data_IF_782106028315
#
_entry.id   IF_782106028315
#
_cell.length_a   1.000
_cell.length_b   1.000
_cell.length_c   1.000
_cell.angle_alpha   90.00
_cell.angle_beta   90.00
_cell.angle_gamma   90.00
#
_symmetry.space_group_name_H-M   'P 1'
#
loop_
_entity.id
_entity.type
_entity.pdbx_description
1 polymer ?
#
# COMPACT_ATOMS: atom_id res chain seq x y z
N UNK A 1 29.32 32.98 -23.23
CA UNK A 1 29.93 32.26 -22.11
C UNK A 1 28.81 32.10 -20.82
N UNK A 2 29.01 33.27 -20.61
CA UNK A 2 28.04 33.32 -19.52
C UNK A 2 26.13 32.77 -19.42
N UNK A 3 25.75 32.93 -20.73
CA UNK A 3 24.67 32.14 -20.93
C UNK A 3 24.34 30.99 -20.90
N UNK A 4 25.18 30.19 -21.26
CA UNK A 4 24.95 28.86 -21.76
C UNK A 4 24.89 27.98 -20.10
N UNK A 5 25.71 29.03 -18.90
CA UNK A 5 25.81 27.90 -17.97
C UNK A 5 24.04 28.02 -16.93
N UNK A 6 23.49 29.12 -17.51
CA UNK A 6 22.43 29.21 -16.52
C UNK A 6 21.01 28.32 -17.57
N UNK A 7 20.91 28.30 -18.44
CA UNK A 7 20.13 27.23 -18.79
C UNK A 7 20.46 26.06 -18.44
N UNK A 8 21.51 25.01 -18.30
CA UNK A 8 22.01 24.13 -17.87
C UNK A 8 21.36 23.75 -16.59
N UNK A 9 21.40 25.04 -15.39
CA UNK A 9 21.07 25.16 -13.78
C UNK A 9 19.67 24.66 -13.84
N UNK A 10 19.08 26.18 -15.23
CA UNK A 10 17.78 25.90 -14.86
C UNK A 10 17.14 24.44 -15.51
N UNK A 11 17.49 23.55 -16.67
CA UNK A 11 17.49 22.30 -17.10
C UNK A 11 17.36 21.26 -15.72
N UNK A 12 18.35 21.59 -15.03
CA UNK A 12 18.81 20.68 -14.02
C UNK A 12 17.55 20.70 -13.08
N UNK A 13 17.12 22.19 -12.18
CA UNK A 13 15.64 21.70 -11.42
C UNK A 13 14.17 21.62 -12.08
N UNK A 14 14.63 21.59 -13.43
CA UNK A 14 13.02 20.82 -13.83
C UNK A 14 12.88 19.25 -13.97
N UNK A 15 14.24 18.48 -13.50
CA UNK A 15 14.02 17.18 -13.22
C UNK A 15 13.82 17.22 -11.72
N UNK A 16 14.23 17.86 -11.04
CA UNK A 16 13.86 17.87 -9.65
C UNK A 16 12.60 17.55 -8.98
N UNK A 17 11.70 17.71 -9.78
CA UNK A 17 10.15 17.34 -10.05
C UNK A 17 9.24 16.81 -10.15
N UNK A 18 9.71 15.82 -10.13
CA UNK A 18 9.05 14.64 -10.93
C UNK A 18 8.17 13.87 -9.81
N UNK A 19 7.10 13.98 -9.59
CA UNK A 19 5.98 13.12 -8.84
C UNK A 19 7.00 11.60 -8.72
N UNK A 20 6.60 10.99 -7.01
CA UNK A 20 7.18 9.72 -7.79
C UNK A 20 6.54 8.55 -7.93
N UNK A 21 6.36 7.86 -8.56
CA UNK A 21 5.29 6.62 -9.39
C UNK A 21 5.42 5.64 -8.46
N UNK A 22 5.89 5.68 -7.23
CA UNK A 22 5.15 4.52 -6.38
C UNK A 22 5.33 5.75 -4.84
N UNK A 23 4.61 5.09 -4.32
CA UNK A 23 4.53 5.74 -2.83
C UNK A 23 4.36 4.65 -1.93
N UNK A 24 5.25 4.64 -0.78
CA UNK A 24 4.84 3.07 0.72
C UNK A 24 4.48 4.12 1.84
N UNK A 25 3.54 3.18 2.15
CA UNK A 25 2.99 3.51 4.08
C UNK A 25 3.03 2.58 4.77
N UNK A 26 3.53 2.63 5.92
CA UNK A 26 3.59 1.31 7.25
C UNK A 26 3.11 1.98 8.09
N UNK A 27 2.08 1.00 9.04
CA UNK A 27 1.60 1.20 10.04
C UNK A 27 1.67 0.38 11.20
N UNK A 28 2.83 0.32 11.95
CA UNK A 28 3.05 -0.46 12.98
C UNK A 28 1.66 -0.85 13.88
N UNK A 29 1.89 -2.14 14.75
CA UNK A 29 0.85 -2.64 15.13
C UNK A 29 -0.36 -3.79 15.10
N UNK A 30 -1.17 -3.22 15.55
CA UNK A 30 -2.29 -4.58 15.21
C UNK A 30 -3.47 -4.11 14.70
N UNK A 31 -3.58 -3.02 14.24
CA UNK A 31 -4.27 -2.22 13.17
C UNK A 31 -5.57 -1.56 14.21
N UNK A 32 -6.47 -0.83 14.11
CA UNK A 32 -7.03 -0.56 12.64
C UNK A 32 -5.78 0.03 11.67
N UNK A 33 -5.70 -0.24 10.37
CA UNK A 33 -4.10 0.34 9.29
C UNK A 33 -5.41 1.01 8.72
N UNK A 34 -4.86 2.84 8.62
CA UNK A 34 -5.93 3.74 7.82
C UNK A 34 -4.99 4.54 7.06
N UNK A 35 -5.12 4.22 5.64
CA UNK A 35 -3.90 5.02 5.00
C UNK A 35 -4.27 6.18 3.90
N UNK A 36 -3.89 7.20 3.98
CA UNK A 36 -4.41 8.13 2.53
C UNK A 36 -3.64 8.22 1.51
N UNK A 37 -4.24 8.24 0.62
CA UNK A 37 -3.83 7.95 -0.55
C UNK A 37 -4.42 8.82 -1.82
N UNK A 38 -3.92 9.13 -2.35
CA UNK A 38 -3.67 10.56 -3.80
C UNK A 38 -3.95 10.02 -4.89
N UNK A 39 -5.29 10.19 -5.49
CA UNK A 39 -5.52 9.82 -6.69
C UNK A 39 -6.60 10.72 -7.55
N UNK A 40 -5.62 12.00 -7.30
CA UNK A 40 -5.76 12.99 -7.74
C UNK A 40 -5.28 13.02 -9.54
N UNK A 41 -4.62 12.74 -9.74
CA UNK A 41 -4.33 12.45 -11.47
C UNK A 41 -5.06 11.41 -12.04
N UNK A 42 -6.02 12.10 -13.15
CA UNK A 42 -6.82 11.53 -13.72
C UNK A 42 -6.86 10.63 -15.04
N UNK A 43 -5.14 11.22 -15.56
CA UNK A 43 -4.38 10.37 -16.33
C UNK A 43 -3.69 8.64 -15.86
N UNK A 44 -3.90 8.64 -14.72
CA UNK A 44 -3.08 7.39 -14.33
C UNK A 44 -4.58 6.50 -14.07
N UNK A 45 -3.62 5.12 -13.81
CA UNK A 45 -3.84 4.16 -13.27
C UNK A 45 -3.10 3.59 -12.04
N UNK A 46 -3.65 3.25 -11.28
CA UNK A 46 -2.97 2.78 -9.61
C UNK A 46 -3.33 1.45 -9.25
N UNK A 47 -2.22 0.74 -8.86
CA UNK A 47 -1.61 -0.20 -8.30
C UNK A 47 -1.66 -0.53 -7.47
N UNK A 48 -2.60 -1.25 -5.95
CA UNK A 48 -1.92 -1.15 -4.64
C UNK A 48 -1.56 -2.56 -4.73
N UNK A 49 -0.60 -2.93 -3.22
CA UNK A 49 -0.37 -3.57 -2.93
C UNK A 49 0.37 -3.44 -1.89
N UNK A 50 -0.65 -5.38 -0.31
CA UNK A 50 -0.25 -5.18 0.45
C UNK A 50 0.86 -5.58 1.21
N UNK A 51 1.67 -5.39 2.07
CA UNK A 51 3.20 -6.10 3.07
C UNK A 51 2.72 -6.09 4.14
N UNK A 52 3.16 -7.21 4.81
CA UNK A 52 3.24 -7.06 5.97
C UNK A 52 4.70 -8.38 6.83
N UNK A 53 4.45 -8.43 7.93
CA UNK A 53 5.62 -9.11 8.51
C UNK A 53 5.08 -10.29 9.67
N UNK A 54 5.15 -11.13 9.44
CA UNK A 54 4.88 -12.00 10.74
C UNK A 54 6.51 -12.39 11.64
N UNK A 55 6.85 -12.48 12.45
CA UNK A 55 7.65 -12.93 13.27
C UNK A 55 6.38 -14.09 14.36
N UNK A 56 7.87 -15.07 15.19
CA UNK A 56 7.51 -16.04 15.75
C UNK A 56 8.61 -17.06 15.44
N UNK A 57 8.31 -18.14 16.17
CA UNK A 57 8.98 -19.48 16.26
C UNK A 57 8.39 -20.30 15.05
N UNK A 58 8.90 -21.26 14.56
CA UNK A 58 8.48 -21.98 13.46
C UNK A 58 7.34 -22.49 13.26
N UNK A 59 6.92 -23.18 14.59
CA UNK A 59 6.22 -23.72 15.10
C UNK A 59 4.38 -23.02 15.18
N UNK A 60 4.85 -21.54 15.56
CA UNK A 60 4.02 -20.86 15.50
C UNK A 60 3.48 -20.12 14.15
N UNK A 61 4.32 -20.08 13.28
CA UNK A 61 3.51 -19.75 11.87
C UNK A 61 3.63 -20.76 11.04
N UNK A 62 3.61 -21.89 11.17
CA UNK A 62 3.38 -22.75 10.15
C UNK A 62 1.97 -23.02 10.17
N UNK A 63 1.37 -23.07 11.07
CA UNK A 63 -0.09 -23.39 10.88
C UNK A 63 -0.79 -21.96 10.31
N UNK A 64 -0.37 -20.61 10.68
CA UNK A 64 -0.83 -19.52 9.23
C UNK A 64 -0.72 -19.50 8.11
N UNK A 65 -2.02 -19.69 7.52
CA UNK A 65 -2.27 -19.95 6.34
C UNK A 65 -2.80 -18.61 5.58
N UNK A 66 -3.28 -17.40 6.21
CA UNK A 66 -3.85 -16.61 5.72
C UNK A 66 -4.74 -15.83 6.75
N UNK A 67 -5.81 -14.72 6.52
CA UNK A 67 -6.54 -13.51 6.98
C UNK A 67 -7.40 -13.38 5.93
N UNK A 68 -8.45 -12.72 6.57
CA UNK A 68 -9.79 -11.60 5.91
C UNK A 68 -9.56 -10.73 6.32
N UNK A 69 -9.39 -9.71 5.56
CA UNK A 69 -9.31 -7.89 5.85
C UNK A 69 -10.59 -7.61 5.74
N UNK A 70 -10.93 -7.04 6.44
CA UNK A 70 -12.07 -5.98 5.98
C UNK A 70 -11.41 -4.33 5.46
N UNK A 71 -11.69 -4.24 4.33
CA UNK A 71 -11.07 -2.59 3.72
C UNK A 71 -12.51 -2.15 3.38
N UNK A 72 -12.15 -0.48 3.90
CA UNK A 72 -13.08 0.15 3.94
C UNK A 72 -12.44 1.38 3.26
N UNK A 73 -12.81 1.81 1.88
CA UNK A 73 -12.68 2.89 1.08
C UNK A 73 -13.89 4.20 1.40
N UNK A 74 -12.74 5.32 1.51
CA UNK A 74 -13.67 6.72 1.60
C UNK A 74 -13.54 7.41 1.08
N UNK A 75 -14.20 7.97 -0.31
CA UNK A 75 -13.78 8.79 -1.54
C UNK A 75 -13.65 10.24 -0.58
N UNK A 76 -13.50 11.38 -1.49
CA UNK A 76 -13.49 12.69 -1.09
C UNK A 76 -14.39 13.25 -0.93
N UNK A 77 -15.60 12.38 -1.09
CA UNK A 77 -16.96 13.09 -0.96
C UNK A 77 -17.67 12.09 0.21
N UNK A 78 -17.04 11.67 0.99
CA UNK A 78 -17.70 10.69 2.08
C UNK A 78 -18.05 9.63 1.61
N UNK A 79 -18.26 9.03 0.71
CA UNK A 79 -18.93 7.49 0.18
C UNK A 79 -17.99 6.70 0.39
N UNK A 80 -18.70 5.75 0.93
CA UNK A 80 -18.04 4.32 1.59
C UNK A 80 -18.33 2.75 0.81
N UNK A 81 -17.00 2.37 0.78
CA UNK A 81 -17.17 1.40 0.10
C UNK A 81 -16.49 0.17 1.00
N UNK A 82 -17.25 -1.15 0.99
CA UNK A 82 -16.48 -2.04 2.22
C UNK A 82 -16.50 -3.39 1.35
N UNK A 83 -15.38 -4.17 1.32
CA UNK A 83 -15.15 -5.12 0.73
C UNK A 83 -14.32 -6.02 1.73
N UNK A 84 -14.59 -7.36 1.32
CA UNK A 84 -13.33 -8.46 2.65
C UNK A 84 -12.65 -8.93 1.28
N UNK A 85 -11.47 -9.38 1.75
CA UNK A 85 -9.94 -9.80 0.98
C UNK A 85 -9.54 -10.82 1.82
N UNK A 86 -9.14 -11.74 1.30
CA UNK A 86 -8.21 -12.71 1.74
C UNK A 86 -6.62 -12.10 1.50
N UNK A 87 -6.16 -12.33 2.78
CA UNK A 87 -4.74 -12.20 2.52
C UNK A 87 -3.78 -13.23 2.87
N UNK A 88 -3.25 -13.70 1.78
CA UNK A 88 -2.17 -15.12 2.01
C UNK A 88 -1.05 -14.68 2.82
N UNK A 89 -1.09 -15.61 3.23
CA UNK A 89 0.20 -15.39 4.82
C UNK A 89 1.24 -16.43 4.26
N UNK A 90 1.53 -17.15 3.53
CA UNK A 90 2.47 -18.56 2.76
C UNK A 90 3.94 -17.72 3.36
N UNK A 91 3.59 -16.29 2.69
CA UNK A 91 5.57 -15.72 2.61
C UNK A 91 5.90 -15.78 1.39
N UNK A 92 6.37 -14.65 0.99
CA UNK A 92 7.55 -14.50 -0.50
C UNK A 92 8.71 -14.46 0.19
N UNK A 93 9.31 -14.08 1.72
CA UNK A 93 10.20 -14.38 2.00
C UNK A 93 10.31 -14.81 3.59
N UNK A 94 10.98 -15.90 3.86
CA UNK A 94 11.07 -16.44 5.22
C UNK A 94 12.71 -16.93 5.58
N UNK A 95 12.48 -16.45 6.63
CA UNK A 95 13.68 -16.96 7.97
C UNK A 95 13.62 -17.71 8.69
N UNK A 96 14.15 -17.96 9.78
CA UNK A 96 13.84 -18.65 10.87
C UNK A 96 12.48 -18.37 12.00
N UNK A 97 12.51 -17.09 12.13
CA UNK A 97 12.00 -16.21 12.68
C UNK A 97 10.57 -15.63 12.01
N UNK A 98 10.72 -15.13 11.11
CA UNK A 98 10.20 -14.17 10.24
C UNK A 98 9.90 -14.49 9.00
N UNK A 99 8.53 -14.47 8.58
CA UNK A 99 8.04 -14.57 7.54
C UNK A 99 7.16 -13.54 6.59
N UNK A 100 8.07 -12.79 5.95
CA UNK A 100 7.63 -11.26 4.62
C UNK A 100 6.81 -11.69 3.91
N UNK A 101 5.69 -11.05 3.99
CA UNK A 101 4.34 -11.01 3.15
C UNK A 101 4.17 -9.90 2.30
N UNK A 102 4.22 -10.39 0.85
CA UNK A 102 3.92 -8.81 -0.18
C UNK A 102 2.82 -9.61 -1.14
N UNK A 103 1.53 -8.91 -1.10
CA UNK A 103 0.79 -9.33 -2.11
C UNK A 103 -0.12 -8.17 -3.21
N UNK A 104 -0.20 -8.53 -4.11
CA UNK A 104 -1.03 -7.60 -4.73
C UNK A 104 -2.62 -7.34 -4.56
N UNK A 105 -3.03 -6.61 -4.27
CA UNK A 105 -4.45 -6.29 -3.77
C UNK A 105 -5.42 -5.69 -4.84
N UNK A 106 -4.97 -4.30 -6.13
CA UNK A 106 -5.95 -4.22 -6.89
C UNK A 106 -4.73 -3.86 -7.67
N UNK A 107 -5.14 -3.95 -8.91
CA UNK A 107 -4.29 -3.36 -10.34
C UNK A 107 -5.51 -2.63 -11.17
N UNK A 108 -4.88 -1.82 -11.95
CA UNK A 108 -5.35 -0.94 -12.68
C UNK A 108 -6.84 0.07 -12.71
N UNK A 109 -6.53 0.51 -11.68
CA UNK A 109 -7.51 1.33 -10.35
C UNK A 109 -7.81 2.39 -11.41
N UNK A 110 -8.84 2.69 -11.92
CA UNK A 110 -9.06 4.28 -11.82
C UNK A 110 -10.20 4.73 -11.18
N UNK A 111 -10.25 5.72 -10.48
CA UNK A 111 -11.00 6.07 -9.02
C UNK A 111 -12.54 6.95 -9.81
N UNK A 112 -13.04 6.11 -8.95
CA UNK A 112 -14.69 7.43 -9.98
C UNK A 112 -14.95 8.78 -9.33
N UNK A 113 -13.66 8.91 -8.78
CA UNK A 113 -14.14 10.37 -7.97
C UNK A 113 -11.70 10.76 -7.73
N UNK A 114 -11.98 11.78 -8.41
CA UNK A 114 -10.21 12.48 -8.01
C UNK A 114 -10.29 12.96 -6.82
N UNK A 115 -9.24 12.67 -5.97
CA UNK A 115 -8.77 13.55 -4.75
C UNK A 115 -8.02 12.76 -3.81
N UNK A 116 -8.29 13.38 -2.40
CA UNK A 116 -7.39 12.05 -1.53
C UNK A 116 -8.83 11.38 -1.16
N UNK A 117 -8.32 10.11 -1.02
CA UNK A 117 -8.77 8.72 -0.35
C UNK A 117 -8.20 8.13 1.06
N UNK A 118 -9.47 7.39 1.59
CA UNK A 118 -8.98 7.04 3.02
C UNK A 118 -9.31 5.38 2.66
N UNK A 119 -8.50 4.51 2.80
CA UNK A 119 -8.40 3.35 2.84
C UNK A 119 -8.11 2.70 4.08
N UNK A 120 -9.30 1.93 5.40
CA UNK A 120 -8.95 1.44 6.60
C UNK A 120 -8.64 0.02 5.88
N UNK A 121 -7.58 -1.09 6.69
CA UNK A 121 -7.95 -2.51 6.37
C UNK A 121 -7.85 -3.56 8.21
N UNK A 122 -8.76 -3.99 8.41
CA UNK A 122 -8.96 -4.74 9.67
C UNK A 122 -8.89 -5.98 9.71
N UNK A 123 -8.39 -6.61 10.45
CA UNK A 123 -8.58 -7.93 10.69
C UNK A 123 -10.03 -8.17 10.62
N UNK A 124 -11.06 -9.16 10.14
CA UNK A 124 -11.72 -9.62 10.14
C UNK A 124 -12.63 -10.78 11.02
N UNK A 125 -11.43 -11.71 11.24
CA UNK A 125 -12.15 -12.40 12.17
C UNK A 125 -11.34 -12.43 13.43
N UNK A 126 -11.56 -11.95 14.61
CA UNK A 126 -11.47 -11.60 15.74
C UNK A 126 -11.17 -13.23 16.72
N UNK A 127 -11.44 -14.20 16.11
CA UNK A 127 -11.28 -15.58 17.00
C UNK A 127 -9.85 -16.30 16.76
N UNK A 128 -9.36 -15.78 15.50
CA UNK A 128 -8.06 -15.77 15.03
C UNK A 128 -7.27 -14.85 14.56
N UNK A 129 -6.78 -13.79 15.61
CA UNK A 129 -5.84 -12.53 15.19
C UNK A 129 -4.55 -13.09 15.27
N UNK A 130 -3.91 -12.94 13.51
CA UNK A 130 -2.96 -13.14 13.42
C UNK A 130 -2.02 -11.94 14.06
N UNK A 131 -0.71 -12.17 14.85
CA UNK A 131 -0.17 -10.88 15.28
C UNK A 131 0.97 -9.99 14.00
N UNK A 132 0.33 -9.20 13.61
CA UNK A 132 0.96 -8.33 12.48
C UNK A 132 2.02 -7.64 13.20
N UNK A 133 3.06 -7.18 12.64
CA UNK A 133 4.33 -6.31 13.03
C UNK A 133 3.56 -5.25 12.74
N UNK A 134 2.29 -4.81 11.78
CA UNK A 134 2.14 -3.87 11.09
C UNK A 134 1.56 -4.05 9.53
N UNK A 135 1.02 -3.45 9.03
CA UNK A 135 0.92 -3.30 7.69
C UNK A 135 0.97 -2.15 6.56
N UNK A 136 1.48 -2.67 5.55
CA UNK A 136 2.19 -1.57 4.64
C UNK A 136 1.03 -1.75 2.99
N UNK A 137 1.40 -0.19 3.06
CA UNK A 137 0.14 -0.13 1.57
C UNK A 137 1.54 0.47 0.80
N UNK A 138 1.57 0.18 -0.76
CA UNK A 138 2.34 0.38 -1.75
C UNK A 138 1.50 0.41 -3.02
N UNK A 139 1.40 2.22 -3.42
CA UNK A 139 0.45 2.48 -4.33
C UNK A 139 1.42 2.83 -5.68
N UNK A 140 1.34 2.72 -6.23
CA UNK A 140 1.98 2.70 -8.01
C UNK A 140 1.19 3.53 -8.76
N UNK A 141 1.62 4.27 -9.38
CA UNK A 141 0.70 5.60 -10.26
C UNK A 141 1.75 4.63 -11.67
N UNK A 142 0.81 4.46 -12.61
CA UNK A 142 0.94 4.04 -13.67
C UNK A 142 0.53 4.79 -15.32
N UNK A 143 1.01 5.72 -15.97
CA UNK A 143 1.11 6.93 -16.46
C UNK A 143 0.60 6.10 -18.15
N UNK A 144 -0.14 5.98 -18.78
CA UNK A 144 -0.05 5.99 -20.16
C UNK A 144 1.01 6.07 -21.08
#
# INVERSE_FOLDING_TARGET
MKRSSFFILLALLAVACQEPLSTEQFIPGGGPYVFTVDLSDTTAAYDFDLYTRLDGDPEDLIPVKGTLLRAEWRSPSDSLFVEKIYLPLTGTRQSFFSRQIYEPYRADVRPVQPGLWTVSFRQEDRSQVVPFRGLGLVVKKKRD
#
